data_IF_065552729305
#
_entry.id   IF_065552729305
#
_cell.length_a   1.000
_cell.length_b   1.000
_cell.length_c   1.000
_cell.angle_alpha   90.00
_cell.angle_beta   90.00
_cell.angle_gamma   90.00
#
_symmetry.space_group_name_H-M   'P 1'
#
loop_
_entity.id
_entity.type
_entity.pdbx_description
1 polymer ?
#
# COMPACT_ATOMS: atom_id res chain seq x y z
N UNK A 1 -8.31 -19.74 -8.81
CA UNK A 1 -6.41 -18.97 -8.47
C UNK A 1 -6.42 -18.24 -7.33
N UNK A 2 -6.07 -18.85 -6.16
CA UNK A 2 -5.50 -18.34 -5.25
C UNK A 2 -4.71 -16.71 -5.37
N UNK A 3 -5.15 -15.72 -5.34
CA UNK A 3 -4.19 -14.34 -5.71
C UNK A 3 -3.71 -14.48 -3.88
N UNK A 4 -2.51 -14.63 -3.66
CA UNK A 4 -1.00 -14.44 -2.89
C UNK A 4 -1.21 -13.04 -2.91
N UNK A 5 -0.75 -11.99 -4.07
CA UNK A 5 -0.54 -10.89 -3.88
C UNK A 5 -1.26 -10.29 -4.88
N UNK A 6 -1.96 -8.75 -4.86
CA UNK A 6 -2.11 -7.56 -5.45
C UNK A 6 -1.75 -6.44 -5.72
N UNK A 7 -1.34 -5.98 -7.18
CA UNK A 7 -0.29 -4.73 -6.44
C UNK A 7 -1.20 -3.73 -7.13
N UNK A 8 -0.91 -2.36 -7.22
CA UNK A 8 -1.35 -1.16 -7.77
C UNK A 8 -0.23 0.27 -7.68
N UNK A 9 -0.17 0.19 -8.94
CA UNK A 9 0.44 1.56 -9.20
C UNK A 9 0.33 2.96 -8.96
N UNK A 10 1.21 3.52 -8.59
CA UNK A 10 1.25 4.86 -8.35
C UNK A 10 2.36 5.92 -9.04
N UNK A 11 2.03 6.80 -9.57
CA UNK A 11 3.21 7.33 -10.95
C UNK A 11 2.42 9.07 -10.14
N UNK A 12 3.60 9.32 -9.76
CA UNK A 12 3.42 10.98 -9.07
C UNK A 12 4.28 11.90 -9.73
N UNK A 13 4.02 13.00 -11.20
CA UNK A 13 4.98 13.46 -11.74
C UNK A 13 5.83 14.36 -10.79
N UNK A 14 6.84 14.92 -11.22
CA UNK A 14 7.77 16.19 -10.76
C UNK A 14 6.92 17.14 -10.72
N UNK A 15 7.02 17.95 -10.03
CA UNK A 15 6.16 19.26 -9.68
C UNK A 15 4.96 19.10 -8.88
N UNK A 16 4.59 17.61 -8.93
CA UNK A 16 3.48 17.81 -7.82
C UNK A 16 3.71 17.28 -6.25
N UNK A 17 2.96 17.36 -5.52
CA UNK A 17 2.96 16.90 -4.12
C UNK A 17 2.19 15.71 -3.87
N UNK A 18 1.74 15.13 -4.67
CA UNK A 18 0.93 13.89 -4.24
C UNK A 18 0.03 13.31 -5.38
N UNK A 19 -0.70 11.79 -4.55
CA UNK A 19 -1.67 11.41 -5.76
C UNK A 19 -2.67 10.90 -4.91
N UNK A 20 -3.52 10.19 -5.52
CA UNK A 20 -4.67 9.00 -4.98
C UNK A 20 -5.11 8.41 -6.14
N UNK A 21 -4.87 7.12 -5.85
CA UNK A 21 -5.12 6.47 -6.84
C UNK A 21 -6.72 5.20 -6.52
N UNK A 22 -7.75 4.95 -7.11
CA UNK A 22 -8.46 4.25 -6.21
C UNK A 22 -8.43 2.58 -7.17
N UNK A 23 -8.62 1.84 -6.39
CA UNK A 23 -8.42 0.10 -7.18
C UNK A 23 -9.07 -0.73 -5.93
N UNK A 24 -9.63 -1.69 -6.75
CA UNK A 24 -10.62 -2.78 -6.10
C UNK A 24 -9.55 -4.34 -6.05
N UNK A 25 -9.17 -4.33 -5.03
CA UNK A 25 -8.36 -5.76 -4.59
C UNK A 25 -9.75 -6.88 -5.15
N UNK A 26 -9.06 -8.13 -5.58
CA UNK A 26 -9.61 -9.68 -5.42
C UNK A 26 -10.00 -9.57 -3.78
N UNK A 27 -11.86 -10.02 -3.90
CA UNK A 27 -12.02 -10.47 -2.64
C UNK A 27 -11.31 -11.69 -1.70
N UNK A 28 -10.68 -11.21 -0.59
CA UNK A 28 -10.23 -11.90 0.28
C UNK A 28 -9.49 -11.28 1.64
N UNK A 29 -8.80 -11.83 2.52
CA UNK A 29 -8.48 -11.46 3.59
C UNK A 29 -6.87 -11.48 3.33
N UNK A 30 -6.80 -9.46 3.71
CA UNK A 30 -5.33 -9.62 3.63
C UNK A 30 -4.44 -9.50 4.83
N UNK A 31 -3.26 -9.55 4.79
CA UNK A 31 -2.64 -10.12 6.58
C UNK A 31 -1.30 -8.85 6.05
N UNK A 32 -1.53 -8.28 5.14
CA UNK A 32 -0.17 -7.04 5.29
C UNK A 32 -0.28 -6.28 3.73
N UNK A 33 0.90 -5.39 3.65
CA UNK A 33 0.51 -4.74 2.62
C UNK A 33 2.37 -4.23 2.88
N UNK A 34 2.82 -3.61 1.42
CA UNK A 34 4.07 -2.89 1.30
C UNK A 34 3.81 -1.39 0.19
N UNK A 35 5.19 -0.90 0.45
CA UNK A 35 5.31 0.20 -0.52
C UNK A 35 6.41 0.35 -0.98
N UNK A 36 7.19 -0.40 -2.68
CA UNK A 36 8.15 -0.07 -2.90
C UNK A 36 7.75 1.06 -3.76
N UNK A 37 8.88 1.51 -4.18
CA UNK A 37 9.33 3.22 -4.97
C UNK A 37 10.69 3.21 -5.39
N UNK A 38 10.88 3.78 -6.70
CA UNK A 38 11.93 4.23 -6.99
C UNK A 38 11.37 5.67 -7.49
N UNK A 39 12.60 6.61 -7.72
CA UNK A 39 12.89 7.96 -7.97
C UNK A 39 12.37 8.77 -6.44
N UNK A 40 11.40 10.15 -7.25
CA UNK A 40 10.81 10.64 -6.37
C UNK A 40 11.79 11.61 -5.03
N UNK A 41 12.51 12.09 -5.34
CA UNK A 41 13.23 12.97 -4.45
C UNK A 41 12.99 13.78 -4.22
N UNK A 42 12.87 14.27 -2.91
CA UNK A 42 12.09 15.58 -2.46
C UNK A 42 12.23 16.05 -1.42
N UNK A 43 12.24 17.41 -0.92
CA UNK A 43 12.80 18.20 0.56
C UNK A 43 11.80 17.90 1.67
N UNK A 44 10.59 17.57 1.15
CA UNK A 44 9.82 17.28 2.44
C UNK A 44 9.15 15.65 2.60
N UNK A 45 8.93 15.64 3.92
CA UNK A 45 8.39 14.23 4.60
C UNK A 45 7.12 13.47 3.29
N UNK A 46 7.07 12.43 2.80
CA UNK A 46 6.64 11.08 1.68
C UNK A 46 5.41 10.67 2.92
N UNK A 47 4.43 10.82 2.79
CA UNK A 47 3.65 9.98 3.48
C UNK A 47 2.49 9.15 3.09
N UNK A 48 2.25 8.62 3.36
CA UNK A 48 0.77 7.26 2.48
C UNK A 48 0.11 6.67 3.48
N UNK A 49 -1.22 6.71 2.89
CA UNK A 49 -2.42 6.17 3.78
C UNK A 49 -3.16 5.28 2.55
N UNK A 50 -4.01 4.31 3.06
CA UNK A 50 -5.00 4.14 2.50
C UNK A 50 -6.03 3.90 3.42
N UNK A 51 -7.17 4.47 2.47
CA UNK A 51 -8.95 4.19 2.63
C UNK A 51 -9.91 3.65 1.68
N UNK A 52 -10.96 3.48 3.13
CA UNK A 52 -11.95 2.69 2.04
C UNK A 52 -12.55 3.78 1.30
N UNK A 53 -13.65 3.81 0.26
CA UNK A 53 -14.43 4.69 -0.57
C UNK A 53 -15.22 5.59 0.24
N UNK A 54 -15.24 4.97 1.21
CA UNK A 54 -16.00 6.05 2.32
C UNK A 54 -15.22 7.07 3.12
N UNK A 55 -13.76 7.06 2.83
CA UNK A 55 -12.40 8.04 3.52
C UNK A 55 -12.01 7.74 4.86
N UNK A 56 -12.76 6.21 5.50
CA UNK A 56 -12.40 5.63 6.37
C UNK A 56 -10.61 5.25 6.75
N UNK A 57 -10.08 5.48 7.19
CA UNK A 57 -8.65 4.85 7.84
C UNK A 57 -8.34 3.54 7.60
N UNK A 58 -8.07 3.40 6.68
CA UNK A 58 -7.74 1.40 6.50
C UNK A 58 -6.44 1.28 7.15
N UNK A 59 -5.56 2.26 6.71
CA UNK A 59 -3.83 2.67 6.71
C UNK A 59 -3.79 3.76 7.24
N UNK A 60 -3.63 4.35 7.97
CA UNK A 60 -3.67 6.10 8.28
C UNK A 60 -2.36 6.59 7.75
N UNK A 61 -2.31 7.81 7.54
CA UNK A 61 -1.13 8.95 7.04
C UNK A 61 -0.08 8.61 7.70
N UNK A 62 1.26 7.90 7.78
CA UNK A 62 2.52 7.83 8.19
C UNK A 62 3.43 7.79 7.13
N UNK A 63 4.53 8.09 7.34
CA UNK A 63 5.55 7.69 6.44
C UNK A 63 5.81 6.57 5.74
N UNK A 64 6.11 7.09 4.09
CA UNK A 64 6.44 5.77 3.13
C UNK A 64 6.62 4.99 3.57
N UNK A 65 8.08 5.11 4.22
CA UNK A 65 9.32 3.90 4.54
C UNK A 65 8.52 2.90 5.69
N UNK A 66 7.42 3.63 6.25
CA UNK A 66 6.78 2.52 7.25
C UNK A 66 6.16 1.56 6.37
N UNK A 67 5.97 1.57 5.19
CA UNK A 67 5.15 0.34 4.49
C UNK A 67 6.46 -0.52 3.82
N UNK A 68 7.65 -0.19 4.21
CA UNK A 68 8.89 -1.08 4.12
C UNK A 68 9.08 -1.86 4.73
N UNK A 69 9.99 -3.00 4.09
CA UNK A 69 10.77 -3.77 5.23
C UNK A 69 11.63 -3.44 6.60
N UNK A 70 10.85 -3.98 7.63
CA UNK A 70 11.63 -3.77 9.06
C UNK A 70 12.02 -5.12 9.84
N UNK A 71 13.14 -5.42 9.59
CA UNK A 71 13.65 -6.46 10.24
C UNK A 71 13.28 -7.19 11.86
N UNK A 72 12.51 -6.32 12.46
CA UNK A 72 11.57 -6.72 13.55
C UNK A 72 9.95 -7.36 13.27
N UNK A 73 10.37 -8.97 13.32
CA UNK A 73 9.28 -9.37 14.11
C UNK A 73 8.07 -9.48 13.25
N UNK A 74 7.86 -8.66 12.43
CA UNK A 74 6.44 -9.14 11.50
C UNK A 74 6.41 -10.19 10.28
N UNK A 75 5.34 -10.88 9.97
CA UNK A 75 5.71 -12.15 8.95
C UNK A 75 5.79 -11.46 8.03
N UNK A 76 6.98 -11.77 7.45
CA UNK A 76 8.11 -11.40 6.13
C UNK A 76 8.03 -10.39 5.89
N UNK A 77 8.15 -9.43 6.79
CA UNK A 77 8.98 -7.96 6.30
C UNK A 77 8.11 -6.93 6.20
N UNK A 78 6.62 -7.19 6.02
CA UNK A 78 5.50 -6.53 5.54
C UNK A 78 5.02 -5.51 6.53
N UNK A 79 4.33 -4.02 6.37
CA UNK A 79 3.27 -3.42 7.36
C UNK A 79 2.19 -4.19 7.55
N UNK A 80 1.95 -5.23 8.86
CA UNK A 80 0.91 -5.47 8.88
C UNK A 80 -0.71 -4.95 8.88
N UNK A 81 -1.51 -5.54 8.25
CA UNK A 81 -2.45 -5.40 7.60
C UNK A 81 -3.80 -5.99 7.77
N UNK A 82 -4.65 -6.52 8.75
CA UNK A 82 -5.71 -7.23 8.79
C UNK A 82 -6.83 -6.38 8.05
N UNK A 83 -7.50 -7.07 7.10
CA UNK A 83 -8.40 -6.23 6.08
C UNK A 83 -8.97 -7.26 5.48
N UNK A 84 -10.17 -7.78 5.48
CA UNK A 84 -11.28 -8.21 4.38
C UNK A 84 -11.75 -7.55 3.25
N UNK A 85 -11.18 -7.36 2.53
CA UNK A 85 -11.32 -6.76 1.23
C UNK A 85 -13.08 -6.52 0.69
N UNK A 86 -13.90 -7.45 0.46
CA UNK A 86 -15.11 -8.01 0.35
C UNK A 86 -15.10 -7.70 -1.37
N UNK A 87 -14.16 -7.69 -2.20
CA UNK A 87 -14.27 -7.08 -3.44
C UNK A 87 -14.41 -5.36 -3.72
N UNK A 88 -14.52 -4.38 -2.34
CA UNK A 88 -14.89 -3.14 -2.70
C UNK A 88 -13.63 -2.45 -3.05
N UNK A 89 -14.41 -1.19 -3.44
CA UNK A 89 -13.00 -0.24 -3.84
C UNK A 89 -12.08 0.31 -2.73
N UNK A 90 -11.55 0.60 -2.55
CA UNK A 90 -10.48 1.27 -1.83
C UNK A 90 -9.08 2.52 -2.64
N UNK A 91 -8.44 3.47 -1.69
CA UNK A 91 -8.03 4.54 -2.52
C UNK A 91 -6.34 4.54 -1.80
N UNK A 92 -5.26 4.38 -2.15
CA UNK A 92 -4.48 5.21 -1.76
C UNK A 92 -3.66 6.24 -1.74
N UNK A 93 -3.10 6.93 -1.37
CA UNK A 93 -3.03 8.30 -1.17
C UNK A 93 -1.39 8.45 -1.02
N UNK A 94 -0.58 8.78 -1.58
CA UNK A 94 0.58 9.41 -1.22
C UNK A 94 0.82 10.93 -1.74
N UNK A 95 1.23 11.55 -0.54
CA UNK A 95 1.44 13.00 -0.07
C UNK A 95 2.84 13.28 0.29
N UNK A 96 3.00 14.63 -0.05
CA UNK A 96 4.24 15.10 0.83
C UNK A 96 3.59 16.69 0.78
N UNK A 97 4.56 17.20 1.84
CA UNK A 97 4.62 18.54 2.27
C UNK A 97 5.33 19.68 1.38
N UNK A 98 6.28 18.81 0.38
CA UNK A 98 7.15 20.07 -0.81
C UNK A 98 6.47 18.89 -1.89
N UNK A 99 6.86 20.13 -3.41
CA UNK A 99 7.07 18.98 -4.39
C UNK A 99 7.82 18.28 -4.72
N UNK A 100 7.86 17.13 -5.53
CA UNK A 100 8.63 16.05 -5.81
C UNK A 100 9.54 17.01 -7.02
N UNK A 101 11.10 16.92 -6.77
CA UNK A 101 11.95 16.94 -7.81
C UNK A 101 11.98 16.70 -9.10
N UNK A 102 11.54 14.93 -9.14
CA UNK A 102 11.76 13.95 -9.79
C UNK A 102 10.53 13.36 -9.66
N UNK A 103 9.90 12.66 -11.10
CA UNK A 103 8.93 11.27 -10.79
C UNK A 103 8.87 10.63 -9.74
N UNK A 104 7.88 10.09 -8.99
CA UNK A 104 7.82 8.98 -8.39
C UNK A 104 7.09 7.93 -8.37
N UNK A 105 7.83 6.68 -8.80
CA UNK A 105 6.79 5.47 -9.29
C UNK A 105 7.05 4.90 -7.76
N UNK A 106 5.66 4.54 -7.60
CA UNK A 106 5.81 3.73 -6.71
C UNK A 106 4.67 2.32 -7.00
N UNK A 107 4.56 1.64 -6.02
CA UNK A 107 3.80 0.78 -6.23
C UNK A 107 3.55 -0.41 -4.58
N UNK A 108 1.99 -0.05 -4.55
CA UNK A 108 1.40 -0.89 -3.59
C UNK A 108 1.11 -2.25 -3.45
N UNK A 109 1.33 -3.19 -2.90
CA UNK A 109 1.25 -4.72 -2.60
C UNK A 109 0.53 -5.17 -1.49
N UNK A 110 -0.71 -5.58 -1.64
CA UNK A 110 -1.23 -6.00 -0.81
C UNK A 110 -1.10 -7.81 -0.25
N UNK A 111 -0.44 -8.38 0.61
CA UNK A 111 -0.79 -9.67 0.42
C UNK A 111 -1.28 -10.07 1.12
N UNK A 112 -2.14 -11.50 0.35
CA UNK A 112 -3.35 -11.91 0.65
C UNK A 112 -2.78 -13.31 2.18
N UNK A 113 -4.01 -13.40 3.20
CA UNK A 113 -3.44 -14.77 3.82
C UNK A 113 -3.33 -16.16 3.34
N UNK A 114 -2.14 -16.79 3.17
CA UNK A 114 -2.22 -17.93 2.94
C UNK A 114 -3.07 -19.37 3.70
N UNK A 115 -3.96 -19.10 3.21
CA UNK A 115 -4.72 -20.71 4.05
C UNK A 115 -4.15 -21.96 3.75
N UNK A 116 -3.09 -22.45 4.68
CA UNK A 116 -2.02 -23.44 4.27
C UNK A 116 -2.96 -24.66 5.18
N UNK A 117 -4.27 -24.03 5.90
CA UNK A 117 -4.41 -25.18 6.51
C UNK A 117 -5.65 -26.18 5.87
N UNK A 118 -6.20 -25.81 4.76
CA UNK A 118 -7.42 -26.36 4.11
C UNK A 118 -6.31 -27.02 2.96
N UNK A 119 -5.84 -27.20 3.10
CA UNK A 119 -4.91 -28.55 1.96
C UNK A 119 -4.59 -29.90 3.20
N UNK A 120 -4.73 -30.10 4.63
CA UNK A 120 -4.63 -31.21 4.64
C UNK A 120 -5.89 -31.46 5.72
N UNK A 121 -6.79 -32.23 4.77
CA UNK A 121 -7.83 -33.07 5.08
C UNK A 121 -8.01 -34.33 4.27
#
# INVERSE_FOLDING_TARGET
MKVLEYAVNVEIPAGTSGKTVTFTPPAGVVIGCAIFKVGGENSGFVSAKITTDSNEDVSPLTHIDNYRDREAGYIAGKKPLLLDTQGKSYMVTITSNANFDTDLKAQLVLVYENDNTKSQC
#
